data_IF_093365354829
#
_entry.id   IF_093365354829
#
_cell.length_a   1.000
_cell.length_b   1.000
_cell.length_c   1.000
_cell.angle_alpha   90.00
_cell.angle_beta   90.00
_cell.angle_gamma   90.00
#
_symmetry.space_group_name_H-M   'P 1'
#
loop_
_entity.id
_entity.type
_entity.pdbx_description
1 polymer ?
#
# COMPACT_ATOMS: atom_id res chain seq x y z
N UNK A 1 6.35 -5.19 -1.32
CA UNK A 1 6.80 -4.83 0.36
C UNK A 1 6.06 -6.05 0.61
N UNK A 2 6.04 -7.06 2.15
CA UNK A 2 5.60 -7.79 2.74
C UNK A 2 4.73 -7.66 3.73
N UNK A 3 4.82 -6.49 4.04
CA UNK A 3 4.45 -5.92 5.34
C UNK A 3 2.90 -6.01 5.49
N UNK A 4 2.22 -6.21 4.45
CA UNK A 4 0.60 -5.66 4.18
C UNK A 4 -0.02 -7.18 3.88
N UNK A 5 0.71 -8.02 3.70
CA UNK A 5 0.14 -9.59 2.91
C UNK A 5 -1.21 -10.63 3.83
N UNK A 6 -0.69 -10.04 5.05
CA UNK A 6 -2.21 -10.29 6.02
C UNK A 6 -3.52 -9.57 5.43
N UNK A 7 -3.06 -8.59 4.82
CA UNK A 7 -4.75 -7.80 4.61
C UNK A 7 -5.72 -8.93 3.00
N UNK A 8 -4.48 -9.82 2.53
CA UNK A 8 -5.14 -10.52 1.72
C UNK A 8 -5.62 -11.62 1.66
N UNK A 9 -5.80 -12.23 3.40
CA UNK A 9 -6.15 -13.36 3.97
C UNK A 9 -4.91 -14.35 4.48
N UNK A 10 -5.73 -15.82 4.25
CA UNK A 10 -5.03 -17.07 3.96
C UNK A 10 -4.50 -17.74 3.07
N UNK A 11 -5.22 -16.91 1.95
CA UNK A 11 -5.02 -17.79 0.33
C UNK A 11 -6.04 -18.15 -0.56
N UNK A 12 -6.79 -18.62 0.37
CA UNK A 12 -8.49 -18.90 -0.47
C UNK A 12 -9.80 -17.95 0.36
N UNK A 13 -9.32 -17.93 1.49
CA UNK A 13 -10.77 -16.82 2.07
C UNK A 13 -9.85 -15.52 2.31
N UNK A 14 -10.53 -14.48 1.63
CA UNK A 14 -10.13 -12.61 1.86
C UNK A 14 -9.99 -12.52 3.23
N UNK A 15 -9.58 -11.72 3.99
CA UNK A 15 -9.40 -10.98 5.21
C UNK A 15 -10.77 -9.85 5.48
N UNK A 16 -10.94 -9.23 4.53
CA UNK A 16 -12.01 -8.27 4.45
C UNK A 16 -13.12 -9.11 3.35
N UNK A 17 -14.05 -8.26 3.91
CA UNK A 17 -15.28 -8.91 3.33
C UNK A 17 -16.22 -7.45 3.26
N UNK A 18 -17.35 -7.31 1.90
CA UNK A 18 -18.12 -6.21 2.09
C UNK A 18 -19.24 -6.05 3.31
N UNK A 19 -19.36 -4.66 3.32
CA UNK A 19 -19.82 -4.46 5.03
C UNK A 19 -21.44 -4.51 4.36
N UNK A 20 -21.99 -5.52 4.94
CA UNK A 20 -23.64 -5.40 5.30
C UNK A 20 -24.03 -4.69 5.52
N UNK A 21 -23.31 -4.31 6.76
CA UNK A 21 -24.68 -3.30 7.58
C UNK A 21 -24.77 -1.91 6.88
N UNK A 22 -25.51 -1.30 6.69
CA UNK A 22 -26.36 -0.05 5.90
C UNK A 22 -25.41 1.31 6.65
N UNK A 23 -25.94 0.67 8.54
CA UNK A 23 -25.76 1.78 9.40
C UNK A 23 -24.03 1.80 9.45
N UNK A 24 -23.44 0.94 9.34
CA UNK A 24 -21.71 0.82 9.43
C UNK A 24 -21.58 1.96 8.55
N UNK A 25 -21.89 1.38 7.04
CA UNK A 25 -21.51 2.58 5.92
C UNK A 25 -21.64 3.76 5.94
N UNK A 26 -23.12 3.98 6.24
CA UNK A 26 -23.55 5.15 6.20
C UNK A 26 -23.46 6.55 7.22
N UNK A 27 -22.53 5.59 8.30
CA UNK A 27 -22.31 6.55 9.69
C UNK A 27 -21.10 6.56 10.00
N UNK A 28 -20.30 5.26 9.98
CA UNK A 28 -19.07 4.80 9.91
C UNK A 28 -17.98 5.21 8.84
N UNK A 29 -18.59 4.89 7.58
CA UNK A 29 -18.06 4.96 6.45
C UNK A 29 -17.17 3.62 6.16
N UNK A 30 -17.58 2.58 6.44
CA UNK A 30 -16.69 1.09 6.73
C UNK A 30 -17.22 0.52 5.72
N UNK A 31 -16.90 0.38 4.57
CA UNK A 31 -17.16 0.09 3.56
C UNK A 31 -16.27 -1.78 3.32
N UNK A 32 -16.40 -2.35 4.58
CA UNK A 32 -15.13 -3.19 4.80
C UNK A 32 -15.48 -4.01 6.01
N UNK A 33 -15.78 -5.36 6.16
CA UNK A 33 -15.42 -6.01 7.35
C UNK A 33 -14.55 -7.45 7.64
N UNK A 34 -13.99 -7.41 8.91
CA UNK A 34 -13.31 -8.55 8.72
C UNK A 34 -14.42 -10.08 8.51
N UNK A 35 -13.22 -10.54 8.04
CA UNK A 35 -14.24 -11.84 7.32
C UNK A 35 -14.30 -12.90 8.68
N UNK A 36 -15.44 -13.18 8.99
CA UNK A 36 -15.44 -13.92 10.33
C UNK A 36 -15.02 -15.53 10.35
N UNK A 37 -15.26 -16.45 9.48
CA UNK A 37 -14.44 -17.46 8.99
C UNK A 37 -13.44 -17.68 9.17
N UNK A 38 -12.38 -15.91 9.47
CA UNK A 38 -10.81 -16.85 9.73
C UNK A 38 -10.66 -16.26 11.02
N UNK A 39 -9.59 -16.74 11.61
CA UNK A 39 -9.24 -16.27 12.62
C UNK A 39 -8.78 -15.56 12.89
N UNK A 40 -9.23 -14.65 13.82
CA UNK A 40 -8.20 -12.91 13.80
C UNK A 40 -6.76 -13.47 14.18
N UNK A 41 -6.10 -12.33 13.14
CA UNK A 41 -4.74 -12.61 13.22
C UNK A 41 -3.99 -10.62 12.97
N UNK A 42 -3.42 -10.24 13.78
CA UNK A 42 -2.88 -9.13 13.66
C UNK A 42 -3.11 -9.01 12.19
N UNK A 43 -2.85 -7.58 11.15
CA UNK A 43 -2.12 -7.85 9.80
C UNK A 43 -0.66 -8.09 9.39
N UNK A 44 0.14 -7.78 10.67
CA UNK A 44 1.92 -7.86 10.57
C UNK A 44 2.20 -9.85 10.89
N UNK A 45 0.97 -10.09 12.26
CA UNK A 45 1.01 -11.42 12.50
C UNK A 45 0.74 -12.95 10.93
N UNK A 46 -0.59 -12.01 10.39
CA UNK A 46 -0.72 -13.18 9.32
C UNK A 46 0.20 -12.76 8.43
N UNK A 47 0.86 -11.79 7.74
CA UNK A 47 1.89 -11.79 6.99
C UNK A 47 3.15 -12.23 6.93
N UNK A 48 3.65 -12.86 8.35
CA UNK A 48 4.52 -13.22 8.42
C UNK A 48 4.09 -15.16 8.42
N UNK A 49 2.75 -15.42 8.70
CA UNK A 49 2.13 -16.67 8.73
C UNK A 49 2.15 -17.04 7.30
N UNK A 50 2.12 -16.11 6.55
CA UNK A 50 2.04 -16.52 4.99
C UNK A 50 3.31 -16.53 4.48
N UNK A 51 3.90 -15.80 4.44
CA UNK A 51 5.15 -15.74 4.37
C UNK A 51 6.32 -17.01 4.98
N UNK A 52 5.72 -17.31 5.82
CA UNK A 52 6.13 -18.92 6.51
C UNK A 52 5.65 -20.06 6.08
N UNK A 53 4.37 -19.92 5.16
CA UNK A 53 3.70 -21.00 4.26
C UNK A 53 4.51 -20.89 3.04
N UNK A 54 4.80 -20.13 2.52
CA UNK A 54 5.74 -19.87 1.44
C UNK A 54 6.78 -20.57 1.32
N UNK A 55 7.32 -20.98 2.70
CA UNK A 55 8.48 -21.49 2.76
C UNK A 55 10.07 -19.71 2.45
N UNK A 56 9.51 -18.85 2.63
CA UNK A 56 10.04 -17.32 2.74
C UNK A 56 10.88 -17.45 4.01
N UNK A 57 12.73 -17.27 3.31
CA UNK A 57 12.83 -17.61 4.81
C UNK A 57 13.25 -15.74 4.94
N UNK A 58 13.29 -15.10 6.14
CA UNK A 58 13.22 -14.11 6.76
C UNK A 58 14.71 -14.64 7.44
N UNK A 59 15.61 -12.83 7.56
CA UNK A 59 16.31 -12.59 8.89
C UNK A 59 15.78 -12.06 9.86
N UNK A 60 16.39 -12.36 11.23
CA UNK A 60 16.02 -11.57 12.40
C UNK A 60 15.27 -9.81 12.01
N UNK A 61 16.05 -9.01 11.44
CA UNK A 61 15.54 -7.93 11.26
C UNK A 61 14.36 -7.28 9.78
N UNK A 62 14.48 -8.29 9.21
CA UNK A 62 13.36 -8.52 8.01
C UNK A 62 12.19 -8.91 8.88
N UNK A 63 12.01 -9.68 9.83
CA UNK A 63 11.00 -9.85 10.77
C UNK A 63 10.71 -8.92 12.08
N UNK A 64 11.02 -8.29 11.95
CA UNK A 64 10.84 -7.29 13.39
C UNK A 64 10.90 -5.80 12.21
N UNK A 65 10.94 -5.87 11.16
CA UNK A 65 10.67 -4.85 10.14
C UNK A 65 9.15 -4.74 9.92
N UNK A 66 8.84 -6.32 9.52
CA UNK A 66 7.32 -6.50 9.59
C UNK A 66 6.44 -6.31 10.70
N UNK A 67 6.96 -6.96 12.04
CA UNK A 67 6.14 -6.77 12.88
C UNK A 67 5.93 -5.98 14.05
N UNK A 68 6.56 -4.99 13.47
CA UNK A 68 7.12 -3.28 13.93
C UNK A 68 6.29 -2.44 13.29
N UNK A 69 5.96 -2.87 11.97
CA UNK A 69 5.94 -1.75 11.16
C UNK A 69 4.71 -0.61 11.69
N UNK A 70 3.92 -1.01 11.89
CA UNK A 70 2.56 0.03 12.62
C UNK A 70 3.33 0.29 13.51
N UNK A 71 4.06 0.41 14.37
CA UNK A 71 5.07 1.31 15.69
C UNK A 71 3.78 1.03 16.96
N UNK A 72 4.14 2.36 17.46
CA UNK A 72 3.28 2.26 18.52
C UNK A 72 1.87 2.69 18.57
N UNK A 73 1.45 2.72 17.34
CA UNK A 73 -0.68 2.22 17.01
C UNK A 73 -1.02 0.77 17.71
N UNK A 74 -0.20 -0.22 16.91
CA UNK A 74 -0.37 -1.14 17.39
C UNK A 74 0.25 -1.45 19.22
N UNK A 75 -0.89 -1.55 20.09
CA UNK A 75 -0.36 -1.30 21.55
C UNK A 75 0.14 -2.43 21.93
N UNK A 76 0.35 -3.94 21.04
CA UNK A 76 1.42 -4.81 21.35
C UNK A 76 2.24 -4.76 21.09
N UNK A 77 2.91 -3.73 20.40
CA UNK A 77 4.65 -3.26 20.15
C UNK A 77 4.63 -2.47 21.47
N UNK A 78 4.36 -2.15 22.20
CA UNK A 78 4.75 -1.34 23.33
C UNK A 78 5.95 -1.91 23.83
N UNK A 79 5.92 -3.03 24.56
CA UNK A 79 7.16 -3.60 24.75
C UNK A 79 8.45 -3.27 23.91
N UNK A 80 8.39 -3.25 22.41
CA UNK A 80 9.55 -3.26 21.76
C UNK A 80 9.92 -1.60 21.30
N UNK A 81 9.27 -0.65 21.50
CA UNK A 81 9.52 0.91 21.84
C UNK A 81 9.75 1.83 23.26
N UNK A 82 9.63 0.97 24.48
CA UNK A 82 9.22 1.86 25.50
C UNK A 82 9.47 1.02 26.17
N UNK A 83 11.30 0.59 26.28
CA UNK A 83 11.97 -0.27 27.48
C UNK A 83 13.00 0.90 27.84
N UNK A 84 12.85 0.73 29.20
CA UNK A 84 14.17 1.66 29.69
C UNK A 84 15.62 0.93 29.72
N UNK A 85 15.38 -0.36 29.66
CA UNK A 85 16.55 -1.09 29.81
C UNK A 85 17.49 -1.19 28.73
N UNK A 86 18.35 -1.01 28.54
CA UNK A 86 19.68 -0.40 26.88
C UNK A 86 19.63 -2.15 26.15
N UNK A 87 19.58 -3.05 27.14
CA UNK A 87 19.89 -4.44 26.40
C UNK A 87 18.57 -4.93 25.71
N UNK A 88 16.75 -4.47 26.06
CA UNK A 88 15.76 -4.91 25.40
C UNK A 88 15.43 -3.40 24.12
N UNK A 89 16.35 -2.67 24.12
CA UNK A 89 16.24 -1.58 23.10
C UNK A 89 16.46 -2.35 21.21
N UNK A 90 15.82 -1.49 20.48
CA UNK A 90 15.97 -2.36 19.17
C UNK A 90 17.14 -1.70 18.56
N UNK A 91 18.18 -2.82 18.26
CA UNK A 91 19.52 -2.48 17.82
C UNK A 91 19.65 -2.52 16.15
N UNK A 92 18.38 -2.53 14.78
CA UNK A 92 18.15 -2.00 13.78
C UNK A 92 17.37 -1.01 13.64
N UNK A 93 17.92 -0.46 12.69
CA UNK A 93 17.03 1.11 12.27
C UNK A 93 16.06 0.74 11.70
N UNK A 94 15.74 -0.57 10.65
CA UNK A 94 14.85 -1.03 9.59
C UNK A 94 13.41 -0.49 10.27
N UNK A 95 13.37 -0.78 11.25
CA UNK A 95 11.91 -0.60 12.02
C UNK A 95 11.47 0.75 12.22
N UNK A 96 11.91 1.65 12.47
CA UNK A 96 12.01 3.22 12.37
C UNK A 96 11.90 3.50 11.01
N UNK A 97 12.85 3.48 10.33
CA UNK A 97 12.31 3.56 8.18
C UNK A 97 11.18 2.78 7.93
N UNK A 98 10.86 1.50 7.88
CA UNK A 98 9.60 1.18 8.04
C UNK A 98 8.31 2.00 8.33
N UNK A 99 8.52 2.10 9.85
CA UNK A 99 7.25 2.81 10.13
C UNK A 99 7.13 4.10 9.42
N UNK A 100 8.56 5.39 9.68
CA UNK A 100 7.86 6.06 9.33
C UNK A 100 7.73 6.27 7.93
N UNK A 101 8.25 5.69 6.41
CA UNK A 101 7.83 5.53 5.27
C UNK A 101 6.55 4.81 5.39
N UNK A 102 6.14 4.01 5.70
CA UNK A 102 4.51 3.79 5.99
C UNK A 102 3.73 5.13 6.75
N UNK A 103 3.90 5.90 7.51
CA UNK A 103 3.30 6.46 8.03
C UNK A 103 3.38 7.91 6.98
N UNK A 104 4.23 7.68 6.24
CA UNK A 104 4.65 9.23 5.37
C UNK A 104 3.90 8.88 4.10
N UNK A 105 3.92 7.86 3.27
CA UNK A 105 2.75 7.02 2.19
C UNK A 105 1.49 7.45 2.74
N UNK A 106 1.06 7.07 3.93
CA UNK A 106 -0.66 6.82 4.31
C UNK A 106 -0.96 8.36 4.06
N UNK A 107 -0.48 9.54 4.75
CA UNK A 107 -0.32 10.83 4.56
C UNK A 107 -0.15 11.47 3.20
N UNK A 108 0.65 11.08 2.28
CA UNK A 108 0.85 11.27 0.89
C UNK A 108 -0.71 10.96 0.21
N UNK A 109 -0.89 9.53 0.77
CA UNK A 109 -2.19 8.51 -0.41
C UNK A 109 -3.34 9.17 -0.06
N UNK A 110 -3.65 9.99 1.42
CA UNK A 110 -4.78 10.58 2.19
C UNK A 110 -4.71 12.32 1.26
N UNK A 111 -3.61 12.79 1.42
CA UNK A 111 -3.81 13.93 0.14
C UNK A 111 -3.87 13.83 -0.53
N UNK A 112 -3.64 12.73 -1.57
CA UNK A 112 -3.79 13.03 -3.20
C UNK A 112 -5.49 11.78 -3.23
N UNK A 113 -6.05 11.51 -2.34
CA UNK A 113 -7.44 11.04 -2.01
C UNK A 113 -8.60 12.06 -1.84
N UNK A 114 -8.05 12.98 -0.82
CA UNK A 114 -8.68 14.21 -0.59
C UNK A 114 -8.17 14.98 -1.84
N UNK A 115 -7.85 15.57 -2.40
CA UNK A 115 -7.41 16.33 -3.74
C UNK A 115 -8.96 15.68 -4.89
N UNK A 116 -8.33 14.62 -4.65
CA UNK A 116 -9.51 13.91 -5.90
C UNK A 116 -11.14 13.66 -5.43
N UNK A 117 -11.40 14.48 -4.40
CA UNK A 117 -12.49 14.53 -3.92
C UNK A 117 -13.11 13.16 -2.98
N UNK A 118 -12.52 12.87 -2.92
CA UNK A 118 -12.92 10.92 -2.29
C UNK A 118 -12.66 9.76 -3.60
N UNK A 119 -11.61 10.10 -4.50
CA UNK A 119 -11.70 9.21 -5.46
C UNK A 119 -10.11 8.31 -5.77
N UNK A 120 -10.09 7.34 -5.58
CA UNK A 120 -8.70 6.73 -5.66
C UNK A 120 -8.01 6.32 -6.92
N UNK A 121 -8.87 6.37 -7.66
CA UNK A 121 -8.46 6.99 -9.11
C UNK A 121 -8.10 8.70 -9.58
N UNK A 122 -6.98 8.33 -10.11
CA UNK A 122 -6.38 10.06 -10.52
C UNK A 122 -7.12 9.82 -11.69
N UNK A 123 -8.53 11.75 -11.72
CA UNK A 123 -8.66 11.87 -12.82
C UNK A 123 -7.45 12.12 -13.63
N UNK A 124 -7.36 11.23 -14.52
CA UNK A 124 -6.22 11.56 -15.70
C UNK A 124 -7.09 13.43 -16.44
N UNK A 125 -6.19 13.77 -16.53
CA UNK A 125 -6.73 15.12 -17.45
C UNK A 125 -6.53 15.02 -18.60
N UNK A 126 -8.06 14.69 -19.25
CA UNK A 126 -8.05 14.33 -20.56
C UNK A 126 -6.78 15.85 -21.16
N UNK A 127 -5.82 15.99 -21.57
CA UNK A 127 -5.55 16.45 -22.52
C UNK A 127 -5.69 16.53 -23.79
N UNK A 128 -6.02 17.85 -24.06
CA UNK A 128 -6.82 17.96 -25.10
C UNK A 128 -5.69 17.91 -25.86
N UNK A 129 -5.81 16.92 -26.90
CA UNK A 129 -5.58 16.46 -28.38
C UNK A 129 -5.67 17.33 -29.04
N UNK A 130 -4.54 18.44 -29.11
CA UNK A 130 -4.44 19.15 -30.25
C UNK A 130 -4.22 18.74 -31.37
N UNK A 131 -5.44 18.75 -32.33
CA UNK A 131 -5.70 18.35 -33.11
C UNK A 131 -4.57 18.65 -34.34
N UNK A 132 -2.60 17.96 -34.27
CA UNK A 132 -1.86 18.41 -34.80
C UNK A 132 -2.71 18.03 -36.57
N UNK A 133 -2.65 19.76 -37.50
CA UNK A 133 -2.47 19.65 -38.70
C UNK A 133 -1.73 18.39 -39.21
N UNK A 134 -2.15 17.09 -39.74
CA UNK A 134 -1.82 16.37 -41.07
C UNK A 134 -1.18 17.16 -41.82
N UNK A 135 0.55 16.82 -41.45
CA UNK A 135 1.35 17.52 -42.46
C UNK A 135 1.41 16.33 -43.67
N UNK A 136 0.87 16.59 -44.83
CA UNK A 136 1.05 15.90 -45.99
C UNK A 136 2.39 15.71 -46.14
N UNK A 137 2.97 14.73 -45.48
CA UNK A 137 4.23 14.41 -46.41
C UNK A 137 4.41 14.04 -47.66
N UNK A 138 3.61 13.96 -48.39
CA UNK A 138 3.97 13.80 -49.93
C UNK A 138 4.64 14.96 -51.14
N UNK A 139 4.74 16.26 -49.86
CA UNK A 139 5.39 16.81 -50.99
C UNK A 139 6.71 17.46 -50.84
N UNK A 140 7.40 16.97 -50.16
CA UNK A 140 8.74 17.03 -49.66
C UNK A 140 9.65 16.25 -50.31
N UNK A 141 9.14 15.17 -50.53
CA UNK A 141 9.71 13.89 -51.61
C UNK A 141 10.02 14.79 -53.15
N UNK A 142 8.63 15.36 -53.45
CA UNK A 142 9.62 15.40 -55.01
C UNK A 142 9.97 16.83 -54.96
N UNK A 143 10.06 17.95 -54.45
CA UNK A 143 11.38 19.03 -54.64
C UNK A 143 12.44 18.81 -54.21
N UNK A 144 12.99 17.26 -53.44
CA UNK A 144 14.23 16.99 -53.33
C UNK A 144 15.55 16.21 -54.97
N UNK A 145 13.95 15.55 -55.53
CA UNK A 145 14.40 14.72 -56.71
C UNK A 145 14.34 15.90 -57.68
N UNK A 146 14.07 17.44 -58.22
CA UNK A 146 14.14 18.17 -58.76
C UNK A 146 15.34 18.66 -59.37
N UNK A 147 16.11 18.48 -58.10
CA UNK A 147 18.07 19.13 -57.90
C UNK A 147 19.03 18.71 -58.08
N UNK A 148 19.01 17.22 -58.66
CA UNK A 148 19.71 16.38 -59.29
C UNK A 148 19.36 16.02 -60.71
#
# INVERSE_FOLDING_TARGET
>A
MFRDLGKLGDGDEPNYLPQTDKWRQDKLSEMYQYNPDLDFMLIPDRSLFILQKFGISMSQKEFLGIRLHDGVFDKANEAYFFSNVESSRQKTSIISVLHTADFLASKVEYDIWKRNGGSTIPKVKKTKSTSGKRVNSSNGLNNLLKNL
#
